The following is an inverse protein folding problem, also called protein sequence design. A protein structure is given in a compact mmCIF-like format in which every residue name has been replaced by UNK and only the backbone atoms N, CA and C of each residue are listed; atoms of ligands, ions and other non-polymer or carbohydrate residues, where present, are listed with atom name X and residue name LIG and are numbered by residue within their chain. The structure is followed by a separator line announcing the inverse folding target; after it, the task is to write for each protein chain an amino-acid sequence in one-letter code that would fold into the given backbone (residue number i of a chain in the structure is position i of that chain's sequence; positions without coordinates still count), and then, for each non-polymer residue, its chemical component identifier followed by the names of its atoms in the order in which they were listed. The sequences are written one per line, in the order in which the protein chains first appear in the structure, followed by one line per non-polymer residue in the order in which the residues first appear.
data_IF_529400258559
#
_entry.id   IF_529400258559
#
_cell.length_a   1.000
_cell.length_b   1.000
_cell.length_c   1.000
_cell.angle_alpha   90.00
_cell.angle_beta   90.00
_cell.angle_gamma   90.00
#
_symmetry.space_group_name_H-M   'P 1'
#
loop_
_entity.id
_entity.type
_entity.pdbx_description
1 polymer ?
#
# COMPACT_ATOMS: atom_id res chain seq x y z
N UNK A 1 0.41 -27.95 -34.06
CA UNK A 1 1.77 -27.88 -33.95
C UNK A 1 2.16 -28.26 -35.27
N UNK A 2 2.20 -27.84 -36.31
CA UNK A 2 2.52 -27.96 -37.84
C UNK A 2 3.86 -28.35 -37.69
N UNK A 3 4.45 -29.23 -37.75
CA UNK A 3 6.14 -29.39 -38.21
C UNK A 3 6.37 -29.33 -39.67
N UNK A 4 7.28 -27.78 -39.88
CA UNK A 4 7.89 -27.54 -40.87
C UNK A 4 8.66 -28.69 -41.54
N UNK A 5 7.26 -29.18 -43.25
CA UNK A 5 8.11 -30.24 -43.58
C UNK A 5 9.34 -29.62 -44.60
N UNK A 6 10.44 -30.65 -44.29
CA UNK A 6 11.85 -29.93 -44.53
C UNK A 6 11.96 -30.75 -46.01
N UNK A 7 12.72 -29.79 -46.73
CA UNK A 7 12.84 -30.49 -48.13
C UNK A 7 14.44 -30.74 -48.45
N UNK A 8 14.39 -31.80 -49.45
CA UNK A 8 15.27 -32.63 -49.80
C UNK A 8 16.51 -31.95 -50.03
N UNK A 9 17.51 -32.73 -49.67
CA UNK A 9 18.89 -32.28 -49.93
C UNK A 9 19.29 -31.03 -51.33
N UNK A 10 19.02 -32.29 -52.31
CA UNK A 10 18.86 -31.68 -53.60
C UNK A 10 17.70 -30.53 -54.28
N UNK A 11 16.43 -30.38 -53.24
CA UNK A 11 15.86 -29.34 -53.57
C UNK A 11 16.76 -27.67 -52.88
N UNK A 12 17.36 -28.32 -51.83
CA UNK A 12 17.84 -26.89 -50.77
C UNK A 12 19.32 -26.26 -51.16
N UNK A 13 19.92 -27.53 -52.27
CA UNK A 13 20.90 -26.87 -53.22
C UNK A 13 20.19 -26.62 -54.51
N UNK A 14 19.36 -26.84 -55.56
CA UNK A 14 18.68 -26.27 -56.22
C UNK A 14 18.27 -24.64 -55.58
N UNK A 15 17.38 -24.67 -54.59
CA UNK A 15 17.48 -23.11 -54.18
C UNK A 15 18.74 -22.20 -54.10
N UNK A 16 19.99 -22.87 -53.73
CA UNK A 16 20.79 -22.23 -53.21
C UNK A 16 21.38 -21.41 -54.64
N UNK A 17 21.81 -22.25 -55.24
CA UNK A 17 22.16 -22.15 -56.60
C UNK A 17 21.18 -21.19 -57.35
N UNK A 18 20.05 -21.14 -57.80
CA UNK A 18 19.18 -20.10 -58.05
C UNK A 18 19.08 -18.88 -57.40
N UNK A 19 19.42 -18.78 -56.25
CA UNK A 19 19.82 -17.66 -55.13
C UNK A 19 21.03 -17.11 -55.50
N UNK A 20 22.05 -17.70 -55.33
CA UNK A 20 23.18 -17.49 -55.93
C UNK A 20 23.39 -16.42 -57.37
N UNK A 21 22.36 -17.76 -58.31
CA UNK A 21 22.46 -16.78 -59.57
C UNK A 21 21.82 -15.34 -59.63
N UNK A 22 20.42 -15.43 -59.23
CA UNK A 22 19.79 -14.11 -58.57
C UNK A 22 20.86 -12.55 -58.42
N UNK A 23 21.53 -13.20 -57.12
CA UNK A 23 22.25 -12.27 -56.53
C UNK A 23 24.02 -11.77 -57.49
N UNK A 24 24.18 -12.46 -58.61
CA UNK A 24 25.18 -11.92 -59.81
C UNK A 24 24.52 -10.86 -60.39
N UNK A 25 22.95 -10.51 -60.99
CA UNK A 25 22.26 -9.28 -61.39
C UNK A 25 23.00 -8.06 -60.60
N UNK A 26 23.44 -7.05 -61.17
CA UNK A 26 24.02 -6.23 -60.57
C UNK A 26 22.40 -5.34 -59.57
N UNK A 27 20.96 -5.18 -59.97
CA UNK A 27 19.96 -4.92 -59.83
C UNK A 27 19.27 -5.42 -58.85
N UNK A 28 19.66 -6.64 -58.79
CA UNK A 28 19.48 -7.74 -57.44
C UNK A 28 20.15 -7.34 -56.56
N UNK A 29 21.53 -7.79 -56.67
CA UNK A 29 22.17 -7.49 -56.16
C UNK A 29 21.94 -5.91 -54.80
N UNK A 30 21.89 -5.05 -56.13
CA UNK A 30 21.74 -3.34 -54.95
C UNK A 30 20.32 -3.60 -54.20
N UNK A 31 19.38 -3.77 -54.82
CA UNK A 31 18.37 -3.82 -54.05
C UNK A 31 18.14 -4.75 -52.84
N UNK A 32 19.22 -6.04 -52.52
CA UNK A 32 19.01 -6.74 -51.77
C UNK A 32 20.23 -6.19 -50.73
N UNK A 33 20.96 -5.09 -50.85
CA UNK A 33 22.03 -4.37 -50.14
C UNK A 33 21.40 -2.85 -49.42
N UNK A 34 20.20 -2.94 -50.25
CA UNK A 34 19.58 -1.73 -49.77
C UNK A 34 18.69 -2.05 -48.66
N UNK A 35 18.79 -1.77 -47.42
CA UNK A 35 17.97 -1.70 -45.92
C UNK A 35 16.89 -1.45 -45.96
N UNK A 36 15.77 -2.03 -45.36
CA UNK A 36 14.67 -1.99 -45.20
C UNK A 36 14.18 -0.46 -45.14
N UNK A 37 13.57 0.32 -46.41
CA UNK A 37 13.40 1.62 -45.87
C UNK A 37 12.51 1.78 -44.50
N UNK A 38 13.01 2.94 -43.58
CA UNK A 38 12.01 2.76 -42.38
C UNK A 38 11.18 3.36 -42.60
N UNK A 39 10.12 3.17 -42.07
CA UNK A 39 8.54 3.79 -42.32
C UNK A 39 9.10 5.62 -41.98
N UNK A 40 8.03 6.43 -42.95
CA UNK A 40 8.03 8.00 -42.60
C UNK A 40 7.59 8.28 -41.11
N UNK A 41 7.90 9.20 -40.61
CA UNK A 41 7.54 9.54 -38.93
C UNK A 41 6.07 9.41 -39.23
N UNK A 42 5.06 10.08 -40.13
CA UNK A 42 4.00 10.00 -40.03
C UNK A 42 3.48 8.55 -40.15
N UNK A 43 3.73 7.39 -41.04
CA UNK A 43 3.16 6.33 -41.06
C UNK A 43 3.53 5.23 -39.71
N UNK A 44 4.80 6.20 -38.81
CA UNK A 44 4.96 5.54 -37.65
C UNK A 44 3.82 6.24 -36.47
N UNK A 45 3.85 7.02 -36.45
CA UNK A 45 2.52 7.81 -35.92
C UNK A 45 1.67 7.78 -35.92
N UNK A 46 0.91 7.36 -37.30
CA UNK A 46 -0.65 6.43 -37.21
C UNK A 46 -0.55 4.61 -36.39
N UNK A 47 0.46 3.60 -36.69
CA UNK A 47 0.74 2.76 -36.21
C UNK A 47 0.91 2.78 -34.77
N UNK A 48 1.38 3.95 -34.16
CA UNK A 48 1.42 3.89 -32.69
C UNK A 48 0.14 4.40 -31.93
N UNK A 49 -0.65 5.27 -32.62
CA UNK A 49 -1.59 5.85 -32.52
C UNK A 49 -3.06 4.65 -32.57
N UNK A 50 -2.95 3.80 -33.10
CA UNK A 50 -3.79 2.41 -33.98
C UNK A 50 -3.52 1.72 -32.82
N UNK A 51 -2.12 1.29 -32.29
CA UNK A 51 -1.70 0.62 -31.50
C UNK A 51 -2.31 0.90 -30.07
N UNK A 52 -2.12 2.17 -29.17
CA UNK A 52 -2.34 2.71 -28.40
C UNK A 52 -3.96 2.63 -28.08
N UNK A 53 -4.57 3.17 -28.91
CA UNK A 53 -6.02 2.58 -28.77
C UNK A 53 -6.67 1.38 -28.66
N UNK A 54 -5.88 0.71 -29.53
CA UNK A 54 -6.38 -0.87 -28.88
C UNK A 54 -6.13 -1.22 -27.61
N UNK A 55 -5.07 -0.86 -27.29
CA UNK A 55 -4.02 -1.25 -25.96
C UNK A 55 -5.19 -0.47 -24.77
N UNK A 56 -5.70 0.56 -24.84
CA UNK A 56 -6.76 1.31 -24.15
C UNK A 56 -7.74 0.65 -23.85
N UNK A 57 -8.59 0.17 -24.84
CA UNK A 57 -9.90 -0.49 -25.44
C UNK A 57 -9.71 -2.08 -24.38
N UNK A 58 -8.43 -2.41 -24.58
CA UNK A 58 -8.08 -4.02 -24.14
C UNK A 58 -8.31 -3.93 -22.73
N UNK A 59 -7.58 -2.66 -22.07
CA UNK A 59 -7.30 -1.91 -20.30
C UNK A 59 -8.72 -2.23 -19.76
N UNK A 60 -9.62 -1.22 -20.57
CA UNK A 60 -10.30 -1.48 -19.93
C UNK A 60 -11.65 -1.86 -19.74
N UNK A 61 -11.60 -2.73 -21.09
CA UNK A 61 -12.19 -4.71 -20.77
C UNK A 61 -11.99 -5.54 -19.74
N UNK A 62 -10.47 -5.77 -19.45
CA UNK A 62 -9.90 -6.50 -18.65
C UNK A 62 -10.23 -5.24 -16.94
N UNK A 63 -9.88 -4.39 -16.71
CA UNK A 63 -10.59 -3.36 -15.29
C UNK A 63 -11.96 -3.87 -15.60
N UNK A 64 -12.95 -3.69 -16.19
CA UNK A 64 -14.11 -4.11 -16.29
C UNK A 64 -14.75 -5.42 -15.78
N UNK A 65 -13.79 -5.92 -16.14
CA UNK A 65 -14.23 -8.09 -16.20
C UNK A 65 -13.45 -8.01 -14.95
N UNK A 66 -12.70 -7.48 -14.31
CA UNK A 66 -11.90 -7.75 -12.77
C UNK A 66 -12.85 -6.83 -12.08
N UNK A 67 -13.49 -5.74 -12.44
CA UNK A 67 -14.56 -5.09 -11.33
C UNK A 67 -16.28 -6.11 -11.31
N UNK A 68 -16.55 -6.60 -12.54
CA UNK A 68 -17.44 -7.64 -12.94
C UNK A 68 -17.59 -9.30 -11.83
N UNK A 69 -16.27 -9.11 -11.80
CA UNK A 69 -16.03 -10.44 -11.32
C UNK A 69 -16.23 -10.57 -9.33
N UNK A 70 -15.31 -9.15 -9.49
CA UNK A 70 -15.69 -9.11 -7.76
C UNK A 70 -16.76 -8.38 -7.10
N UNK A 71 -17.89 -8.16 -8.12
CA UNK A 71 -19.08 -7.56 -7.81
C UNK A 71 -19.56 -8.72 -8.08
N UNK A 72 -19.46 -10.00 -8.65
CA UNK A 72 -20.12 -11.39 -9.02
C UNK A 72 -19.96 -12.13 -7.66
N UNK A 73 -18.39 -12.21 -7.20
CA UNK A 73 -18.34 -13.08 -6.21
C UNK A 73 -18.84 -12.77 -4.75
N UNK A 74 -18.62 -10.91 -4.64
CA UNK A 74 -19.19 -10.74 -3.36
C UNK A 74 -21.14 -10.99 -3.36
N UNK A 75 -21.73 -10.26 -4.65
CA UNK A 75 -23.19 -11.07 -4.54
C UNK A 75 -23.64 -12.58 -4.15
N UNK A 76 -22.32 -13.42 -4.26
CA UNK A 76 -22.94 -14.75 -4.39
C UNK A 76 -22.10 -14.66 -2.61
N UNK A 77 -21.44 -14.09 -1.96
CA UNK A 77 -21.12 -14.30 -0.58
C UNK A 77 -21.93 -13.98 0.20
N UNK A 78 -22.20 -12.53 -0.40
CA UNK A 78 -23.83 -12.13 0.82
C UNK A 78 -24.99 -12.84 0.35
N UNK A 79 -25.40 -13.89 -0.27
CA UNK A 79 -26.64 -14.14 -0.89
C UNK A 79 -26.10 -16.14 0.09
N UNK A 80 -25.08 -16.23 0.05
CA UNK A 80 -24.44 -17.37 0.99
C UNK A 80 -24.98 -17.18 2.37
N UNK A 81 -24.09 -15.79 2.53
CA UNK A 81 -24.42 -15.28 3.97
C UNK A 81 -25.63 -15.09 4.48
N UNK A 82 -26.54 -15.25 3.96
CA UNK A 82 -27.90 -14.71 4.31
C UNK A 82 -28.74 -15.75 4.31
N UNK A 83 -28.35 -16.87 3.45
CA UNK A 83 -29.09 -18.07 2.88
C UNK A 83 -30.48 -17.85 1.91
N UNK A 84 -31.07 -19.22 1.76
CA UNK A 84 -32.20 -19.00 1.07
C UNK A 84 -33.20 -18.80 1.78
N UNK A 85 -34.71 -18.61 1.27
CA UNK A 85 -36.09 -18.21 1.98
C UNK A 85 -35.81 -19.51 3.22
N UNK A 86 -36.07 -19.01 3.99
CA UNK A 86 -36.46 -20.04 5.49
C UNK A 86 -34.74 -20.24 6.15
N UNK A 87 -33.64 -20.32 5.99
CA UNK A 87 -32.38 -20.97 6.14
C UNK A 87 -32.04 -19.72 7.18
N UNK A 88 -31.08 -19.88 8.10
CA UNK A 88 -30.67 -19.08 9.10
C UNK A 88 -29.26 -18.46 8.07
N UNK A 89 -29.08 -17.03 8.44
CA UNK A 89 -28.17 -16.43 8.07
C UNK A 89 -27.14 -16.89 8.98
N UNK A 90 -25.70 -17.03 7.79
CA UNK A 90 -24.55 -17.80 8.36
C UNK A 90 -23.61 -16.21 8.44
N UNK A 91 -22.52 -15.82 9.88
CA UNK A 91 -21.90 -15.04 10.29
C UNK A 91 -20.64 -15.46 10.05
N UNK A 92 -20.14 -15.83 8.71
CA UNK A 92 -18.91 -16.54 8.36
C UNK A 92 -17.78 -15.57 9.42
N UNK A 93 -17.43 -13.94 9.25
CA UNK A 93 -16.96 -13.21 10.68
C UNK A 93 -16.79 -13.17 11.96
N UNK A 94 -17.78 -13.68 12.28
CA UNK A 94 -18.08 -14.00 13.58
C UNK A 94 -17.00 -13.88 14.88
N UNK A 95 -16.41 -14.75 14.43
CA UNK A 95 -15.29 -14.96 15.36
C UNK A 95 -13.75 -13.92 15.36
N UNK A 96 -13.98 -13.52 14.11
CA UNK A 96 -13.13 -12.01 13.83
C UNK A 96 -13.90 -10.88 14.50
N UNK A 97 -14.64 -10.41 14.18
CA UNK A 97 -15.31 -9.59 14.56
C UNK A 97 -15.72 -9.81 16.39
N UNK A 98 -15.73 -10.60 17.05
CA UNK A 98 -15.31 -10.88 18.37
C UNK A 98 -14.19 -10.82 18.59
N UNK A 99 -12.73 -11.23 18.33
CA UNK A 99 -11.86 -10.50 18.45
C UNK A 99 -11.09 -9.20 18.77
N UNK A 100 -11.69 -8.58 17.64
CA UNK A 100 -11.78 -7.44 17.33
C UNK A 100 -12.51 -6.50 18.51
N UNK A 101 -13.34 -6.54 18.97
CA UNK A 101 -13.78 -6.01 20.00
C UNK A 101 -13.30 -6.10 21.27
N UNK A 102 -12.85 -7.49 21.69
CA UNK A 102 -11.99 -8.21 22.51
C UNK A 102 -10.75 -7.28 22.90
N UNK A 103 -10.48 -7.50 21.41
CA UNK A 103 -8.98 -6.05 21.17
C UNK A 103 -9.06 -4.84 21.52
N UNK A 104 -10.03 -4.12 21.12
CA UNK A 104 -10.88 -2.91 21.34
C UNK A 104 -10.91 -2.52 22.79
N UNK A 105 -11.67 -3.35 23.69
CA UNK A 105 -11.89 -3.52 24.66
C UNK A 105 -10.83 -3.79 25.72
N UNK A 106 -9.35 -4.72 25.74
CA UNK A 106 -8.27 -4.50 26.41
C UNK A 106 -7.37 -3.25 25.98
N UNK A 107 -7.57 -2.88 24.95
CA UNK A 107 -7.27 -1.21 24.96
C UNK A 107 -7.75 -0.29 25.65
N UNK A 108 -8.96 -0.46 25.53
CA UNK A 108 -10.36 1.02 26.85
C UNK A 108 -9.43 0.63 28.03
N UNK A 109 -9.63 -0.88 28.49
CA UNK A 109 -8.82 -1.38 29.94
C UNK A 109 -8.24 -0.70 30.46
N UNK A 110 -6.60 -0.89 29.45
CA UNK A 110 -5.29 -0.53 29.72
C UNK A 110 -5.20 1.08 29.40
N UNK A 111 -6.00 1.71 28.62
CA UNK A 111 -5.88 3.63 28.62
C UNK A 111 -6.84 4.11 29.99
N UNK A 112 -7.73 3.56 30.27
CA UNK A 112 -8.42 3.84 31.73
C UNK A 112 -7.27 3.59 33.00
N UNK A 113 -6.87 2.06 32.97
CA UNK A 113 -5.95 1.88 34.01
C UNK A 113 -4.73 3.14 34.45
N UNK A 114 -4.28 3.63 33.07
CA UNK A 114 -3.42 4.58 32.69
C UNK A 114 -3.90 5.73 33.60
N UNK A 115 -4.73 6.15 32.83
CA UNK A 115 -5.76 7.26 33.65
C UNK A 115 -5.36 7.96 34.59
N UNK A 116 -6.06 6.76 35.18
CA UNK A 116 -6.44 6.42 36.62
C UNK A 116 -4.82 6.96 37.67
N UNK A 117 -4.19 5.59 37.24
CA UNK A 117 -2.69 5.77 37.90
C UNK A 117 -2.29 6.80 37.64
N UNK A 118 -2.57 8.18 36.68
CA UNK A 118 -1.69 9.19 36.29
C UNK A 118 -2.99 10.45 37.28
N UNK A 119 -3.80 9.88 37.80
CA UNK A 119 -4.73 10.85 38.60
C UNK A 119 -4.56 10.56 39.62
N UNK A 120 -4.27 9.34 40.00
CA UNK A 120 -3.44 8.94 41.73
C UNK A 120 -1.96 10.08 42.01
N UNK A 121 -0.97 9.43 40.98
CA UNK A 121 0.01 10.05 41.20
C UNK A 121 0.03 11.35 41.11
N UNK A 122 -1.07 12.16 40.59
CA UNK A 122 -1.01 13.67 40.47
C UNK A 122 -1.95 14.13 41.62
N UNK A 123 -2.08 13.69 42.40
CA UNK A 123 -3.23 13.50 43.80
C UNK A 123 -1.95 13.62 44.96
N UNK A 124 -1.06 12.68 44.39
CA UNK A 124 0.36 12.13 45.51
C UNK A 124 0.85 13.30 45.43
N UNK A 125 1.39 14.12 44.29
CA UNK A 125 2.60 15.22 44.11
C UNK A 125 1.61 16.35 44.36
N UNK A 126 0.59 16.60 44.21
CA UNK A 126 -0.29 17.51 44.85
C UNK A 126 0.28 17.53 46.49
N UNK A 127 0.07 16.72 47.10
CA UNK A 127 -0.06 16.79 48.71
C UNK A 127 1.13 16.95 49.20
N UNK A 128 2.33 16.22 48.53
CA UNK A 128 3.58 16.41 48.24
C UNK A 128 4.28 18.18 48.39
N UNK A 129 3.74 18.70 47.56
CA UNK A 129 3.93 20.09 46.92
C UNK A 129 3.54 20.94 48.14
N UNK A 130 2.23 20.38 48.40
CA UNK A 130 1.72 21.39 49.88
C UNK A 130 2.08 20.87 51.32
N UNK A 131 2.98 19.88 51.05
CA UNK A 131 3.69 19.84 52.52
C UNK A 131 4.81 20.44 52.36
N UNK A 132 5.57 20.41 51.26
CA UNK A 132 6.48 21.34 51.19
C UNK A 132 6.45 23.22 51.08
N UNK A 133 5.40 23.50 51.05
CA UNK A 133 5.22 24.40 50.52
C UNK A 133 5.12 25.29 52.41
N UNK A 134 3.97 23.76 53.26
CA UNK A 134 4.35 24.56 54.64
C UNK A 134 5.05 24.07 55.33
N UNK A 135 6.34 23.15 54.97
CA UNK A 135 8.09 23.10 55.70
C UNK A 135 8.74 24.45 55.09
N UNK A 136 8.30 24.97 53.97
CA UNK A 136 9.29 25.91 53.39
C UNK A 136 8.65 27.30 54.37
N UNK A 137 7.17 27.86 54.67
CA UNK A 137 6.76 28.36 55.02
C UNK A 137 7.12 28.73 56.56
N UNK A 138 6.70 27.26 57.60
CA UNK A 138 7.48 27.08 58.81
C UNK A 138 8.97 27.72 58.95
N UNK A 139 9.80 26.90 57.74
CA UNK A 139 11.25 27.71 57.95
C UNK A 139 11.34 29.47 57.76
N UNK A 140 10.54 29.79 56.89
CA UNK A 140 10.79 31.30 56.72
C UNK A 140 10.30 31.84 58.04
N UNK A 141 9.50 31.32 58.54
CA UNK A 141 8.39 32.30 59.86
C UNK A 141 9.95 31.93 60.74
N UNK A 142 10.46 30.80 61.41
CA UNK A 142 11.05 30.65 62.02
C UNK A 142 12.76 31.65 61.80
N UNK A 143 13.26 31.93 60.44
CA UNK A 143 14.40 32.75 60.49
C UNK A 143 13.96 34.15 60.51
N UNK A 144 12.78 34.78 60.27
CA UNK A 144 12.17 35.96 60.61
C UNK A 144 12.33 36.37 62.14
N UNK A 145 11.60 35.35 62.96
CA UNK A 145 11.72 35.40 64.51
C UNK A 145 13.36 35.59 64.63
N UNK A 146 14.16 34.76 64.13
CA UNK A 146 15.41 34.24 64.73
C UNK A 146 15.72 36.06 64.36
N UNK A 147 15.36 37.05 63.40
CA UNK A 147 16.28 38.20 63.04
C UNK A 147 15.76 39.30 63.49
N UNK A 148 14.17 39.02 64.06
CA UNK A 148 13.65 39.95 64.67
C UNK A 148 14.08 40.13 66.24
N UNK A 149 14.01 38.92 67.01
CA UNK A 149 15.15 38.81 67.83
C UNK A 149 16.66 39.28 68.12
N UNK A 150 17.37 39.09 67.10
CA UNK A 150 18.63 39.06 66.58
C UNK A 150 18.84 40.88 66.79
N UNK A 151 17.87 41.79 66.10
CA UNK A 151 17.64 43.23 65.67
C UNK A 151 17.26 43.78 67.28
N UNK A 152 16.22 43.25 68.07
CA UNK A 152 16.38 43.63 69.15
C UNK A 152 17.38 43.15 70.48
N UNK A 153 18.09 42.26 70.39
CA UNK A 153 19.54 42.95 70.95
C UNK A 153 20.30 43.39 70.91
N UNK A 154 20.89 43.87 69.23
CA UNK A 154 21.64 44.80 68.77
C UNK A 154 21.02 46.21 69.13
N UNK A 155 19.48 46.53 69.74
CA UNK A 155 19.46 47.83 70.05
C UNK A 155 19.61 48.35 71.04
N UNK A 156 19.44 46.83 72.07
CA UNK A 156 19.51 47.47 73.58
C UNK A 156 21.20 47.45 73.93
#
# INVERSE_FOLDING_TARGET
MEQSRKHSSETCERIKQRTIEALKDPKVRKKMSEHPRPHSAESKAKMRSSLRRVWRQRLKWKRLREKLFLSWVESIAEAAKKGGSGQQELCWDSYEMIKQKLHLQELQLAAEKKEERAKERAKKRAMTAEQVKEKNMARIALRGEKMEKSMKILKS
#
